data_IF_110253522957
#
_entry.id   IF_110253522957
#
_cell.length_a   1.000
_cell.length_b   1.000
_cell.length_c   1.000
_cell.angle_alpha   90.00
_cell.angle_beta   90.00
_cell.angle_gamma   90.00
#
_symmetry.space_group_name_H-M   'P 1'
#
loop_
_entity.id
_entity.type
_entity.pdbx_description
1 polymer ?
#
# COMPACT_ATOMS: atom_id res chain seq x y z
N UNK A 1 -5.43 17.60 -17.75
CA UNK A 1 -6.91 17.77 -17.61
C UNK A 1 -7.12 16.12 -16.68
N UNK A 2 -7.61 15.12 -17.22
CA UNK A 2 -8.00 14.19 -16.79
C UNK A 2 -7.10 13.61 -15.77
N UNK A 3 -6.15 13.69 -15.66
CA UNK A 3 -5.12 12.96 -14.83
C UNK A 3 -5.05 14.29 -13.76
N UNK A 4 -5.17 15.12 -13.52
CA UNK A 4 -5.14 16.20 -12.48
C UNK A 4 -6.18 15.76 -11.59
N UNK A 5 -7.43 15.49 -12.24
CA UNK A 5 -8.58 15.26 -11.33
C UNK A 5 -8.52 13.51 -10.72
N UNK A 6 -8.01 12.52 -10.92
CA UNK A 6 -7.40 11.62 -10.46
C UNK A 6 -6.75 11.61 -9.31
N UNK A 7 -5.52 12.67 -9.49
CA UNK A 7 -4.80 13.07 -8.11
C UNK A 7 -5.64 13.71 -6.90
N UNK A 8 -6.38 15.15 -7.68
CA UNK A 8 -7.09 15.31 -6.75
C UNK A 8 -7.90 14.55 -5.74
N UNK A 9 -8.59 13.42 -6.07
CA UNK A 9 -9.24 12.26 -5.22
C UNK A 9 -8.52 11.86 -4.72
N UNK A 10 -7.52 11.27 -5.33
CA UNK A 10 -6.61 10.76 -4.40
C UNK A 10 -5.76 11.22 -3.20
N UNK A 11 -5.69 12.25 -3.14
CA UNK A 11 -5.06 13.14 -2.12
C UNK A 11 -6.37 13.86 -1.29
N UNK A 12 -7.81 13.67 -1.60
CA UNK A 12 -8.66 13.39 -0.48
C UNK A 12 -8.95 12.65 0.13
N UNK A 13 -8.44 11.11 -0.72
CA UNK A 13 -8.73 10.19 0.12
C UNK A 13 -7.47 9.73 1.34
N UNK A 14 -6.64 10.66 0.88
CA UNK A 14 -5.64 10.50 1.68
C UNK A 14 -5.37 11.51 2.86
N UNK A 15 -6.32 12.64 2.78
CA UNK A 15 -6.31 13.29 3.81
C UNK A 15 -6.98 13.13 4.39
N UNK A 16 -8.38 11.90 4.21
CA UNK A 16 -9.02 11.45 5.23
C UNK A 16 -8.15 10.64 5.89
N UNK A 17 -7.60 9.38 5.46
CA UNK A 17 -6.55 8.37 6.19
C UNK A 17 -5.89 9.43 7.94
N UNK A 18 -5.63 10.68 7.13
CA UNK A 18 -4.51 11.44 8.28
C UNK A 18 -5.13 12.52 9.15
N UNK A 19 -6.39 12.26 8.91
CA UNK A 19 -7.34 13.59 9.74
C UNK A 19 -7.54 13.29 11.06
N UNK A 20 -7.33 11.78 10.88
CA UNK A 20 -8.19 11.14 12.50
C UNK A 20 -9.04 11.08 12.66
N UNK A 21 -10.11 11.75 11.98
CA UNK A 21 -11.49 12.50 11.76
C UNK A 21 -12.65 10.85 11.49
N UNK A 22 -13.59 10.92 12.28
CA UNK A 22 -14.44 10.00 11.40
C UNK A 22 -14.16 8.18 11.24
N UNK A 23 -13.06 7.82 11.56
CA UNK A 23 -12.56 7.02 11.74
C UNK A 23 -13.64 5.69 12.21
N UNK A 24 -13.77 4.29 11.59
CA UNK A 24 -14.51 3.46 11.92
C UNK A 24 -13.69 2.28 11.93
N UNK A 25 -12.43 2.24 11.65
CA UNK A 25 -11.36 1.33 11.80
C UNK A 25 -10.31 1.35 12.78
N UNK A 26 -9.98 0.37 13.65
CA UNK A 26 -8.70 0.61 14.08
C UNK A 26 -7.94 -0.61 13.78
N UNK A 27 -6.67 -0.31 13.58
CA UNK A 27 -5.85 -0.95 13.61
C UNK A 27 -4.65 -1.25 14.15
N UNK A 28 -4.54 -2.79 15.08
CA UNK A 28 -3.29 -2.77 15.77
C UNK A 28 -2.10 -4.01 15.21
N UNK A 29 -1.45 -3.11 14.85
CA UNK A 29 0.07 -3.42 13.71
C UNK A 29 1.38 -3.75 14.43
N UNK A 30 2.16 -4.95 14.60
CA UNK A 30 3.31 -4.73 15.48
C UNK A 30 2.95 -6.02 17.04
N UNK A 31 3.92 -6.23 17.04
CA UNK A 31 3.63 -7.43 18.49
C UNK A 31 4.71 -6.91 19.48
N UNK A 32 4.27 -6.83 21.13
CA UNK A 32 4.79 -6.69 22.21
C UNK A 32 4.85 -5.59 22.20
N UNK A 33 6.29 -4.62 22.78
CA UNK A 33 6.45 -3.22 22.86
C UNK A 33 5.88 -2.37 21.61
N UNK A 34 6.23 -2.88 20.50
CA UNK A 34 6.56 -2.01 19.21
C UNK A 34 4.71 -2.53 18.39
N UNK A 35 3.42 -2.95 19.11
CA UNK A 35 2.50 -2.50 19.05
C UNK A 35 2.02 -0.71 18.67
N UNK A 36 1.37 -0.60 17.41
CA UNK A 36 0.86 0.76 17.31
C UNK A 36 -0.41 0.70 16.76
N UNK A 37 -1.35 1.77 17.45
CA UNK A 37 -2.55 1.45 16.93
C UNK A 37 -2.68 3.00 15.94
N UNK A 38 -3.06 1.94 14.74
CA UNK A 38 -3.44 2.73 13.05
C UNK A 38 -5.42 3.28 12.90
N UNK A 39 -5.60 4.31 12.73
CA UNK A 39 -6.90 4.51 12.20
C UNK A 39 -7.24 4.60 11.36
N UNK A 40 -8.48 4.09 10.78
CA UNK A 40 -8.51 4.42 9.12
C UNK A 40 -9.84 4.05 8.64
N UNK A 41 -10.47 4.16 7.13
CA UNK A 41 -11.33 4.37 6.74
C UNK A 41 -12.37 3.06 6.07
N UNK A 42 -13.33 2.29 6.77
CA UNK A 42 -13.35 1.17 6.30
C UNK A 42 -13.98 1.16 4.42
N UNK A 43 -14.98 2.53 4.39
CA UNK A 43 -15.18 2.60 3.48
C UNK A 43 -13.50 2.56 2.09
N UNK A 44 -12.94 3.15 2.65
CA UNK A 44 -11.60 3.59 1.52
C UNK A 44 -10.96 1.84 1.45
N UNK A 45 -10.60 1.24 2.76
CA UNK A 45 -10.07 -0.06 2.75
C UNK A 45 -10.94 -1.06 1.78
N UNK A 46 -12.50 -1.01 2.06
CA UNK A 46 -13.35 -2.21 0.84
C UNK A 46 -13.06 -2.02 -0.51
N UNK A 47 -12.82 -0.43 -0.73
CA UNK A 47 -12.62 0.08 -1.90
C UNK A 47 -11.60 -0.39 -3.23
N UNK A 48 -10.45 -0.37 -1.95
CA UNK A 48 -9.12 -0.64 -2.61
C UNK A 48 -8.40 -2.94 -2.86
N UNK A 49 -9.21 -3.01 -1.72
CA UNK A 49 -8.61 -4.13 -2.05
C UNK A 49 -9.85 -5.07 -1.25
N UNK A 50 -9.89 -6.42 -2.38
CA UNK A 50 -10.88 -7.64 -2.33
C UNK A 50 -10.96 -8.27 -0.40
N UNK A 51 -9.47 -8.12 -0.30
CA UNK A 51 -9.31 -8.28 1.24
C UNK A 51 -10.03 -7.74 1.93
N UNK A 52 -9.26 -6.55 2.24
CA UNK A 52 -10.65 -5.61 2.98
C UNK A 52 -12.01 -5.50 2.64
N UNK A 53 -12.59 -5.97 1.47
CA UNK A 53 -13.88 -5.68 1.21
C UNK A 53 -14.69 -6.97 2.19
N UNK A 54 -13.30 -8.08 2.22
CA UNK A 54 -13.80 -9.09 3.27
C UNK A 54 -13.86 -9.55 4.56
N UNK A 55 -12.75 -8.34 5.00
CA UNK A 55 -12.08 -8.50 6.19
C UNK A 55 -13.23 -7.48 7.65
N UNK A 56 -13.55 -6.70 6.50
CA UNK A 56 -14.71 -5.68 6.85
C UNK A 56 -15.84 -5.62 6.56
N UNK A 57 -16.08 -6.81 6.08
CA UNK A 57 -17.96 -7.46 6.10
C UNK A 57 -18.70 -7.49 7.37
N UNK A 58 -19.85 -7.50 7.32
CA UNK A 58 -20.79 -7.77 8.54
C UNK A 58 -20.63 -8.89 8.97
N UNK A 59 -19.82 -9.75 8.24
CA UNK A 59 -19.79 -11.19 8.72
C UNK A 59 -18.93 -11.54 9.15
N UNK A 60 -17.90 -11.16 9.35
CA UNK A 60 -16.39 -11.47 9.51
C UNK A 60 -15.90 -10.72 10.39
N UNK A 61 -15.96 -9.53 10.81
CA UNK A 61 -15.14 -8.23 11.01
C UNK A 61 -15.35 -8.21 12.85
N UNK A 62 -14.19 -8.22 13.64
CA UNK A 62 -14.72 -7.97 15.09
C UNK A 62 -14.76 -6.31 15.17
N UNK A 63 -16.56 -6.04 16.10
CA UNK A 63 -16.29 -4.55 16.09
C UNK A 63 -16.84 -4.13 17.78
N UNK A 64 -15.92 -3.48 18.30
CA UNK A 64 -16.23 -2.91 19.63
C UNK A 64 -16.66 -1.32 19.40
N UNK A 65 -17.57 -0.75 20.30
CA UNK A 65 -18.11 0.70 20.18
C UNK A 65 -18.26 1.33 18.96
N UNK A 66 -18.88 0.16 17.77
CA UNK A 66 -19.08 0.29 16.46
C UNK A 66 -18.15 0.64 15.33
N UNK A 67 -16.65 0.64 16.23
CA UNK A 67 -16.08 0.39 15.38
C UNK A 67 -15.36 -0.92 14.97
N UNK A 68 -14.84 -1.10 13.43
CA UNK A 68 -14.45 -2.23 13.23
C UNK A 68 -12.70 -2.47 14.22
N UNK A 69 -11.87 -3.80 14.59
CA UNK A 69 -11.04 -4.13 15.50
C UNK A 69 -10.44 -5.11 14.09
N UNK A 70 -9.24 -4.96 13.78
CA UNK A 70 -8.03 -5.27 12.87
C UNK A 70 -6.79 -5.65 13.86
N UNK A 71 -6.50 -6.77 13.97
CA UNK A 71 -5.31 -7.15 14.50
C UNK A 71 -4.24 -8.14 13.50
N UNK A 72 -3.15 -7.15 13.64
CA UNK A 72 -1.96 -7.41 12.66
C UNK A 72 -0.63 -7.68 13.54
N UNK A 73 -0.49 -8.39 14.19
CA UNK A 73 0.66 -8.89 15.08
C UNK A 73 2.32 -8.65 14.28
N UNK A 74 1.87 -9.36 13.64
CA UNK A 74 2.91 -10.15 12.50
C UNK A 74 3.40 -9.09 11.56
N UNK A 75 2.17 -7.44 11.21
CA UNK A 75 3.12 -6.27 10.26
C UNK A 75 3.37 -5.42 10.98
N UNK A 76 4.86 -4.79 10.57
CA UNK A 76 5.35 -3.89 11.25
C UNK A 76 4.02 -2.62 11.53
N UNK A 77 4.09 -1.49 12.12
CA UNK A 77 3.27 -0.02 11.46
C UNK A 77 3.71 0.53 10.80
N UNK A 78 5.16 0.30 10.49
CA UNK A 78 5.51 1.32 9.12
C UNK A 78 5.00 0.45 7.90
N UNK A 79 5.10 -0.84 7.67
CA UNK A 79 4.66 -0.94 6.54
C UNK A 79 3.45 -1.58 6.65
N UNK A 80 2.57 -1.51 7.52
CA UNK A 80 1.27 -1.02 7.49
C UNK A 80 0.58 0.07 7.17
N UNK A 81 1.67 1.43 7.28
CA UNK A 81 1.14 2.36 6.66
C UNK A 81 1.51 2.84 5.45
N UNK A 82 2.65 2.20 5.30
CA UNK A 82 2.73 1.98 3.12
C UNK A 82 2.12 1.72 2.37
N UNK A 83 1.33 0.47 3.71
CA UNK A 83 -0.36 -0.42 2.67
C UNK A 83 -1.15 0.44 2.77
N UNK A 84 -1.77 1.88 3.68
CA UNK A 84 -2.67 2.51 3.81
C UNK A 84 -2.50 3.68 3.12
N UNK A 85 -1.46 4.31 3.04
CA UNK A 85 -0.66 5.74 2.38
C UNK A 85 -0.86 5.78 0.57
N UNK A 86 -1.36 6.93 0.67
CA UNK A 86 -1.99 7.39 -1.00
C UNK A 86 -0.58 8.16 -1.59
N UNK A 87 -0.08 8.59 -0.67
CA UNK A 87 1.03 9.72 -0.75
C UNK A 87 1.94 10.29 -2.38
N UNK A 88 2.46 9.39 -2.93
CA UNK A 88 2.59 9.12 -4.37
C UNK A 88 2.86 7.77 -5.33
N UNK A 89 2.38 7.17 -4.23
CA UNK A 89 2.99 5.29 -4.94
C UNK A 89 1.88 4.58 -4.57
N UNK A 90 1.14 3.87 -5.54
CA UNK A 90 0.19 2.06 -5.59
C UNK A 90 1.48 1.63 -5.49
N UNK A 91 0.88 -0.06 -5.70
CA UNK A 91 1.35 -1.27 -4.68
C UNK A 91 3.34 -0.80 -5.27
N UNK A 92 3.80 -1.49 -3.54
CA UNK A 92 5.69 -1.21 -3.82
C UNK A 92 6.14 -2.80 -3.38
N UNK A 93 7.37 -3.21 -3.68
CA UNK A 93 7.69 -3.76 -3.51
C UNK A 93 9.48 -3.70 -3.24
N UNK A 94 9.89 -4.65 -2.47
CA UNK A 94 11.34 -4.69 -1.91
C UNK A 94 11.52 -3.89 -1.06
N UNK A 95 12.26 -4.06 -0.58
CA UNK A 95 12.80 -2.77 1.22
C UNK A 95 13.46 -1.95 0.46
N UNK A 96 13.02 -0.31 0.67
CA UNK A 96 12.96 0.96 0.16
C UNK A 96 12.57 1.10 -1.20
N UNK A 97 11.47 1.07 -1.51
CA UNK A 97 10.47 1.41 -2.66
C UNK A 97 11.92 0.66 -4.12
N UNK A 98 12.13 -0.33 -3.86
CA UNK A 98 12.82 -0.82 -4.99
C UNK A 98 11.87 -1.16 -6.35
N UNK A 99 10.98 -1.20 -6.61
CA UNK A 99 9.80 -0.99 -7.33
C UNK A 99 8.33 -0.98 -7.09
N UNK A 100 8.10 0.09 -7.21
CA UNK A 100 6.36 0.80 -7.36
C UNK A 100 5.87 1.46 -8.51
N UNK A 101 4.48 1.42 -8.52
CA UNK A 101 3.63 2.12 -8.87
C UNK A 101 3.74 3.30 -8.99
N UNK A 102 3.60 4.42 -9.56
CA UNK A 102 3.46 5.83 -9.06
C UNK A 102 2.50 6.38 -9.13
N UNK A 103 2.15 7.50 -8.70
CA UNK A 103 0.81 8.22 -8.77
C UNK A 103 0.41 8.43 -10.17
N UNK A 104 0.69 8.64 -11.54
CA UNK A 104 0.84 8.47 -12.14
C UNK A 104 0.23 7.04 -13.63
N UNK A 105 0.42 6.46 -12.56
CA UNK A 105 0.16 4.70 -13.07
C UNK A 105 1.03 3.95 -13.67
N UNK A 106 2.61 5.02 -13.86
CA UNK A 106 3.57 4.34 -14.79
C UNK A 106 4.44 3.61 -13.20
N UNK A 107 4.70 2.05 -13.57
CA UNK A 107 5.74 1.55 -12.67
C UNK A 107 7.40 2.40 -12.53
N UNK A 108 8.04 2.61 -11.65
CA UNK A 108 8.93 3.06 -11.08
C UNK A 108 9.96 2.47 -10.51
N UNK A 109 11.17 2.49 -10.93
CA UNK A 109 12.18 1.05 -10.32
C UNK A 109 13.33 2.57 -9.66
N UNK A 110 13.86 1.82 -8.13
CA UNK A 110 14.92 2.94 -7.73
C UNK A 110 15.72 1.93 -7.15
N UNK A 111 17.08 1.84 -7.74
CA UNK A 111 18.11 0.83 -7.11
C UNK A 111 17.79 -0.22 -6.24
N UNK A 112 17.62 -1.52 -6.82
CA UNK A 112 16.68 -2.40 -5.80
C UNK A 112 18.48 -2.74 -4.98
N UNK A 113 17.92 -2.51 -3.77
CA UNK A 113 18.30 -3.42 -2.31
C UNK A 113 18.04 -4.75 -2.46
N UNK A 114 16.72 -5.07 -2.75
CA UNK A 114 16.43 -6.45 -2.26
C UNK A 114 15.80 -7.36 -3.42
N UNK A 115 15.98 -6.94 -4.85
CA UNK A 115 16.19 -7.55 -5.48
C UNK A 115 17.59 -7.64 -6.11
N UNK A 116 18.25 -8.46 -6.35
CA UNK A 116 19.43 -8.63 -7.15
C UNK A 116 19.18 -8.72 -8.95
N UNK A 117 19.63 -8.01 -9.30
CA UNK A 117 19.46 -8.20 -11.05
C UNK A 117 17.85 -8.65 -11.97
N UNK A 118 17.02 -8.03 -11.59
CA UNK A 118 16.04 -7.68 -12.79
C UNK A 118 15.56 -8.03 -14.14
N UNK A 119 16.97 -7.22 -14.83
CA UNK A 119 17.20 -6.95 -16.15
C UNK A 119 16.24 -5.56 -16.68
N UNK A 120 15.77 -4.76 -15.06
CA UNK A 120 15.32 -3.53 -15.77
C UNK A 120 16.55 -2.66 -16.48
N UNK A 121 15.91 -1.52 -17.14
CA UNK A 121 16.92 -0.89 -17.82
C UNK A 121 17.79 -0.42 -16.94
N UNK A 122 19.53 -0.19 -17.60
CA UNK A 122 20.15 0.38 -16.30
C UNK A 122 20.04 1.70 -15.98
N UNK A 123 20.29 2.69 -14.45
CA UNK A 123 20.03 3.39 -13.97
C UNK A 123 21.22 4.25 -14.63
N UNK A 124 20.71 5.55 -14.65
CA UNK A 124 22.14 6.72 -14.52
C UNK A 124 21.75 6.64 -12.60
N UNK A 125 22.89 7.11 -11.77
CA UNK A 125 22.89 6.67 -10.64
C UNK A 125 21.89 7.83 -9.61
N UNK A 126 21.27 8.62 -10.15
CA UNK A 126 20.22 9.52 -10.09
C UNK A 126 18.96 9.84 -10.59
N UNK A 127 18.40 9.07 -11.04
CA UNK A 127 16.98 9.19 -11.33
C UNK A 127 16.17 7.66 -11.52
N UNK A 128 15.15 8.28 -10.98
CA UNK A 128 14.28 7.10 -11.11
C UNK A 128 14.12 6.17 -12.73
N UNK A 129 13.76 5.16 -12.67
CA UNK A 129 13.40 4.76 -14.30
C UNK A 129 12.39 4.48 -14.63
N UNK A 130 11.31 5.10 -15.09
CA UNK A 130 9.87 4.90 -15.79
C UNK A 130 10.04 3.60 -16.49
N UNK A 131 9.07 2.59 -16.30
CA UNK A 131 8.98 0.95 -17.40
C UNK A 131 7.54 0.55 -17.31
N UNK A 132 7.08 0.33 -18.55
CA UNK A 132 5.51 -0.44 -18.68
C UNK A 132 6.06 -1.58 -18.21
N UNK A 133 5.04 -1.78 -17.16
CA UNK A 133 4.82 -3.82 -16.44
C UNK A 133 4.89 -4.58 -17.27
N UNK A 134 3.96 -4.30 -18.75
CA UNK A 134 3.10 -4.91 -19.40
C UNK A 134 4.47 -5.56 -20.24
N UNK A 135 5.53 -5.10 -20.70
CA UNK A 135 6.41 -5.49 -21.26
C UNK A 135 7.22 -6.65 -20.74
N UNK A 136 7.49 -6.56 -19.29
CA UNK A 136 7.80 -7.95 -18.63
C UNK A 136 7.02 -8.72 -18.51
N UNK A 137 7.39 -10.02 -18.26
CA UNK A 137 6.70 -10.87 -17.80
C UNK A 137 7.34 -11.80 -16.90
N UNK A 138 6.41 -11.67 -15.63
CA UNK A 138 6.60 -12.48 -14.23
C UNK A 138 6.57 -14.06 -14.37
N UNK A 139 7.57 -14.41 -14.51
CA UNK A 139 7.71 -16.01 -14.22
C UNK A 139 8.92 -16.34 -13.12
N UNK A 140 8.53 -17.07 -11.80
CA UNK A 140 9.72 -17.62 -11.60
C UNK A 140 8.85 -18.95 -10.93
N UNK A 141 8.30 -20.03 -11.66
CA UNK A 141 7.64 -21.70 -10.70
C UNK A 141 8.68 -22.14 -11.52
N UNK A 142 9.99 -22.61 -10.62
CA UNK A 142 11.06 -24.15 -11.18
C UNK A 142 10.42 -24.71 -9.64
N UNK A 143 9.79 -25.95 -9.43
CA UNK A 143 10.20 -27.15 -8.56
C UNK A 143 11.07 -28.12 -9.09
N UNK A 144 12.04 -28.63 -8.72
CA UNK A 144 12.72 -29.76 -8.91
C UNK A 144 12.38 -30.63 -10.09
#
# INVERSE_FOLDING_TARGET
>A
MSFEYFKEVANDFEQLLETDEEYDVIIYAGENENVKEIHAHSLVLRTRSQYFRTAFSKKWAEKKDGKFIFKKPNISPQFLKIILSYESYGPTFGGGHDLYQHSDGIWKYNHPHSYSNINLPNSRPSSYIDFDVEDYEVYQIVKK
#
